data_IF_407487446787
#
_entry.id   IF_407487446787
#
_cell.length_a   1.000
_cell.length_b   1.000
_cell.length_c   1.000
_cell.angle_alpha   90.00
_cell.angle_beta   90.00
_cell.angle_gamma   90.00
#
_symmetry.space_group_name_H-M   'P 1'
#
loop_
_entity.id
_entity.type
_entity.pdbx_description
1 polymer ?
#
# COMPACT_ATOMS: atom_id res chain seq x y z
N UNK A 1 46.30 31.23 -3.45
CA UNK A 1 45.31 29.95 -3.76
C UNK A 1 43.85 30.18 -3.42
N UNK A 2 43.65 31.29 -2.81
CA UNK A 2 42.41 31.73 -3.19
C UNK A 2 41.77 32.71 -4.17
N UNK A 3 42.89 33.41 -5.17
CA UNK A 3 42.78 34.22 -5.94
C UNK A 3 42.11 33.83 -6.92
N UNK A 4 41.83 32.36 -7.38
CA UNK A 4 40.85 32.34 -8.67
C UNK A 4 39.40 32.04 -8.56
N UNK A 5 39.49 31.87 -6.98
CA UNK A 5 37.86 32.13 -6.53
C UNK A 5 36.88 32.58 -7.20
N UNK A 6 37.66 34.00 -6.67
CA UNK A 6 37.65 35.24 -7.07
C UNK A 6 37.37 35.88 -8.65
N UNK A 7 38.07 35.27 -8.99
CA UNK A 7 38.26 35.76 -10.75
C UNK A 7 36.88 34.86 -11.99
N UNK A 8 36.24 33.92 -10.96
CA UNK A 8 35.31 33.10 -11.84
C UNK A 8 33.71 33.39 -10.67
N UNK A 9 33.90 34.25 -9.90
CA UNK A 9 32.83 34.39 -9.18
C UNK A 9 31.26 34.93 -10.52
N UNK A 10 31.96 35.37 -11.19
CA UNK A 10 30.89 36.28 -12.13
C UNK A 10 30.68 34.77 -13.11
N UNK A 11 31.37 33.75 -13.54
CA UNK A 11 31.08 33.12 -14.11
C UNK A 11 30.56 31.88 -13.15
N UNK A 12 30.78 31.80 -12.38
CA UNK A 12 29.73 30.49 -11.71
C UNK A 12 28.58 30.82 -11.53
N UNK A 13 28.30 32.39 -11.14
CA UNK A 13 26.60 33.01 -11.49
C UNK A 13 26.05 32.42 -12.81
N UNK A 14 26.90 33.08 -13.54
CA UNK A 14 26.26 32.38 -15.02
C UNK A 14 25.51 30.65 -15.09
N UNK A 15 26.54 30.20 -14.76
CA UNK A 15 26.70 28.59 -14.55
C UNK A 15 25.34 27.85 -13.77
N UNK A 16 25.34 28.57 -12.42
CA UNK A 16 23.96 28.65 -11.40
C UNK A 16 23.07 28.75 -12.08
N UNK A 17 22.95 30.02 -12.90
CA UNK A 17 21.33 30.57 -13.55
C UNK A 17 20.75 29.40 -14.29
N UNK A 18 22.00 29.28 -15.60
CA UNK A 18 21.85 28.10 -16.12
C UNK A 18 21.55 26.58 -15.77
N UNK A 19 21.69 26.23 -14.74
CA UNK A 19 21.53 25.16 -13.81
C UNK A 19 19.88 25.45 -13.52
N UNK A 20 19.40 26.71 -13.06
CA UNK A 20 18.46 27.03 -12.52
C UNK A 20 17.20 26.71 -13.79
N UNK A 21 17.79 27.42 -14.78
CA UNK A 21 16.54 27.56 -15.73
C UNK A 21 16.25 26.22 -16.29
N UNK A 22 17.59 25.39 -16.54
CA UNK A 22 17.20 23.63 -17.08
C UNK A 22 16.61 23.33 -15.58
N UNK A 23 16.39 23.59 -14.57
CA UNK A 23 15.53 22.99 -13.70
C UNK A 23 14.04 23.75 -13.28
N UNK A 24 14.26 24.65 -14.19
CA UNK A 24 12.76 25.28 -14.36
C UNK A 24 12.14 24.53 -15.83
N UNK A 25 12.93 24.34 -16.34
CA UNK A 25 12.48 23.78 -17.59
C UNK A 25 12.34 22.53 -17.82
N UNK A 26 12.66 21.23 -16.40
CA UNK A 26 11.91 20.50 -15.49
C UNK A 26 10.74 20.80 -15.85
N UNK A 27 9.94 20.63 -16.27
CA UNK A 27 8.36 20.50 -16.26
C UNK A 27 7.79 19.48 -15.60
N UNK A 28 7.27 19.76 -14.73
CA UNK A 28 6.99 19.38 -13.56
C UNK A 28 5.37 18.10 -14.47
N UNK A 29 5.27 18.03 -15.44
CA UNK A 29 4.83 17.27 -16.36
C UNK A 29 5.37 16.13 -16.63
N UNK A 30 6.97 16.06 -16.77
CA UNK A 30 7.88 14.81 -17.41
C UNK A 30 8.24 14.47 -15.99
N UNK A 31 8.65 14.62 -14.88
CA UNK A 31 8.75 14.20 -13.45
C UNK A 31 7.30 13.52 -13.23
N UNK A 32 6.31 13.87 -13.32
CA UNK A 32 4.84 13.31 -12.96
C UNK A 32 4.78 12.25 -13.87
N UNK A 33 5.28 12.03 -14.94
CA UNK A 33 4.61 10.81 -16.31
C UNK A 33 5.98 9.65 -15.57
N UNK A 34 7.33 9.92 -15.31
CA UNK A 34 8.00 9.29 -15.17
C UNK A 34 8.08 7.97 -13.74
N UNK A 35 6.92 8.17 -13.25
CA UNK A 35 6.20 7.23 -12.10
C UNK A 35 5.07 6.78 -12.35
N UNK A 36 4.13 6.70 -12.98
CA UNK A 36 2.49 6.27 -13.90
C UNK A 36 2.98 5.27 -14.52
N UNK A 37 3.75 4.03 -13.93
CA UNK A 37 3.64 2.93 -14.52
C UNK A 37 1.86 2.40 -15.56
N UNK A 38 2.28 1.13 -16.58
CA UNK A 38 1.22 1.53 -17.31
C UNK A 38 -0.15 1.22 -17.01
N UNK A 39 -0.94 1.36 -17.57
CA UNK A 39 -2.49 1.52 -17.02
C UNK A 39 -3.14 -0.04 -17.21
N UNK A 40 -3.20 -0.49 -15.88
CA UNK A 40 -3.40 -2.08 -15.92
C UNK A 40 -5.28 -2.71 -15.85
N UNK A 41 -5.64 -2.26 -15.14
CA UNK A 41 -7.25 -2.31 -14.70
C UNK A 41 -8.03 -0.80 -14.63
N UNK A 42 -9.40 -0.76 -15.00
CA UNK A 42 -10.30 0.19 -14.75
C UNK A 42 -11.56 -0.09 -13.98
N UNK A 43 -11.86 -0.32 -12.44
CA UNK A 43 -12.79 0.18 -11.72
C UNK A 43 -13.20 0.86 -11.48
N UNK A 44 -14.74 0.76 -11.07
CA UNK A 44 -15.37 2.03 -10.81
C UNK A 44 -15.02 3.25 -11.19
N UNK A 45 -14.61 2.75 -12.74
CA UNK A 45 -14.81 4.67 -13.34
C UNK A 45 -13.08 5.03 -12.71
N UNK A 46 -12.34 4.02 -11.73
CA UNK A 46 -10.89 4.77 -11.69
C UNK A 46 -10.13 4.00 -12.08
N UNK A 47 -8.89 4.41 -13.18
CA UNK A 47 -7.91 3.33 -13.74
C UNK A 47 -6.83 3.23 -13.14
N UNK A 48 -6.24 2.29 -12.96
CA UNK A 48 -5.68 2.11 -11.46
C UNK A 48 -3.92 1.63 -12.07
N UNK A 49 -2.59 1.59 -12.39
CA UNK A 49 -1.44 1.44 -12.84
C UNK A 49 -1.00 0.32 -12.10
N UNK A 50 0.34 0.30 -12.87
CA UNK A 50 1.00 -1.49 -12.63
C UNK A 50 1.53 -1.35 -11.36
N UNK A 51 2.03 0.06 -10.60
CA UNK A 51 2.82 0.15 -8.91
C UNK A 51 1.07 0.13 -8.29
N UNK A 52 0.23 0.61 -8.59
CA UNK A 52 -1.09 0.03 -7.57
C UNK A 52 -1.75 -0.65 -7.52
N UNK A 53 -1.71 -1.73 -9.01
CA UNK A 53 -2.12 -2.95 -8.71
C UNK A 53 -0.74 -4.30 -7.85
N UNK A 54 0.76 -3.71 -8.31
CA UNK A 54 1.52 -4.35 -7.60
C UNK A 54 1.68 -4.51 -5.68
N UNK A 55 1.22 -3.26 -5.63
CA UNK A 55 1.23 -2.88 -4.44
C UNK A 55 -0.19 -3.20 -3.40
N UNK A 56 -1.37 -3.17 -4.48
CA UNK A 56 -2.82 -3.40 -3.73
C UNK A 56 -3.32 -4.75 -4.39
N UNK A 57 -2.89 -5.56 -4.82
CA UNK A 57 -3.23 -6.81 -5.21
C UNK A 57 -1.84 -7.65 -4.95
N UNK A 58 -1.05 -8.13 -6.04
CA UNK A 58 0.27 -8.69 -5.28
C UNK A 58 0.45 -9.00 -4.53
N UNK A 59 1.57 -7.69 -3.85
CA UNK A 59 2.18 -8.04 -2.68
C UNK A 59 1.18 -7.67 -1.26
N UNK A 60 0.25 -7.42 -1.86
CA UNK A 60 -1.18 -7.12 -0.37
C UNK A 60 -1.91 -8.60 0.46
N UNK A 61 -2.04 -9.40 -1.17
CA UNK A 61 -2.17 -10.63 -1.29
C UNK A 61 -1.20 -11.88 -0.65
N UNK A 62 0.20 -11.48 -0.42
CA UNK A 62 1.61 -12.51 -0.02
C UNK A 62 1.42 -11.43 1.53
N UNK A 63 0.97 -10.40 1.84
CA UNK A 63 0.90 -9.95 2.83
C UNK A 63 -0.12 -10.87 3.80
N UNK A 64 -1.66 -11.12 2.94
CA UNK A 64 -2.71 -11.95 3.17
C UNK A 64 -1.87 -13.61 3.35
N UNK A 65 -1.33 -13.91 2.51
CA UNK A 65 -1.06 -15.46 2.52
C UNK A 65 -0.14 -15.38 4.05
N UNK A 66 0.58 -14.30 4.22
CA UNK A 66 2.19 -14.47 5.25
C UNK A 66 0.76 -14.49 6.56
N UNK A 67 -0.06 -13.34 6.92
CA UNK A 67 -1.15 -13.56 7.97
C UNK A 67 -1.90 -14.52 8.46
N UNK A 68 -2.10 -15.41 7.11
CA UNK A 68 -2.53 -16.49 7.26
C UNK A 68 -2.08 -17.92 7.60
N UNK A 69 -0.64 -17.66 7.04
CA UNK A 69 0.28 -18.66 7.76
C UNK A 69 0.66 -18.61 9.59
N UNK A 70 0.42 -17.25 9.78
CA UNK A 70 0.95 -16.61 10.92
C UNK A 70 -0.56 -17.29 12.15
N UNK A 71 -1.51 -17.53 11.78
CA UNK A 71 -2.76 -18.20 12.21
C UNK A 71 -4.19 -17.45 12.05
N UNK A 72 -3.69 -15.94 11.21
CA UNK A 72 -4.99 -14.58 10.80
C UNK A 72 -5.91 -15.52 9.64
N UNK A 73 -7.08 -15.76 10.49
CA UNK A 73 -7.94 -16.70 9.11
C UNK A 73 -8.85 -15.44 8.58
N UNK A 74 -9.50 -14.47 9.43
CA UNK A 74 -10.25 -13.52 9.19
C UNK A 74 -9.98 -13.43 7.84
N UNK A 75 -8.83 -12.93 7.22
CA UNK A 75 -8.65 -12.53 5.51
C UNK A 75 -9.09 -13.40 5.06
N UNK A 76 -9.25 -14.76 5.26
CA UNK A 76 -9.78 -15.85 3.82
C UNK A 76 -11.66 -14.75 3.81
N UNK A 77 -11.68 -14.12 4.20
CA UNK A 77 -13.65 -13.94 4.16
C UNK A 77 -13.24 -12.95 2.95
N UNK A 78 -12.18 -11.92 3.07
CA UNK A 78 -11.67 -11.18 1.70
C UNK A 78 -11.78 -11.86 0.62
N UNK A 79 -11.09 -13.00 0.40
CA UNK A 79 -11.03 -13.78 -0.80
C UNK A 79 -12.45 -14.54 -1.03
N UNK A 80 -12.99 -14.40 -2.14
CA UNK A 80 -14.23 -14.79 -2.45
C UNK A 80 -14.36 -16.29 -3.15
N UNK A 81 -14.88 -17.24 -2.41
CA UNK A 81 -14.71 -18.55 -2.77
C UNK A 81 -14.20 -19.01 -4.38
N UNK A 82 -14.44 -18.18 -4.91
CA UNK A 82 -13.98 -18.16 -6.59
C UNK A 82 -12.60 -17.96 -6.98
N UNK A 83 -12.02 -16.96 -5.98
CA UNK A 83 -10.39 -17.44 -5.89
C UNK A 83 -10.19 -18.90 -5.60
N UNK A 84 -10.59 -19.10 -4.12
CA UNK A 84 -10.35 -20.62 -3.94
C UNK A 84 -10.22 -21.78 -5.15
N UNK A 85 -11.20 -21.51 -5.67
CA UNK A 85 -11.84 -22.72 -6.81
C UNK A 85 -11.54 -22.30 -8.09
N UNK A 86 -10.24 -21.09 -8.43
CA UNK A 86 -10.34 -20.64 -10.05
C UNK A 86 -8.56 -20.51 -10.54
N UNK A 87 -7.97 -20.34 -9.33
CA UNK A 87 -6.86 -19.97 -9.64
C UNK A 87 -5.44 -20.55 -10.56
N UNK A 88 -4.99 -20.26 -11.16
CA UNK A 88 -3.01 -20.00 -11.74
C UNK A 88 -3.25 -18.52 -10.70
N UNK A 89 -1.86 -18.71 -10.65
CA UNK A 89 -1.21 -17.85 -9.52
C UNK A 89 -1.90 -16.28 -9.93
N UNK A 90 -1.42 -15.78 -11.17
CA UNK A 90 -2.09 -14.50 -12.15
C UNK A 90 -3.58 -13.97 -11.70
N UNK A 91 -4.09 -14.93 -11.58
CA UNK A 91 -5.78 -15.15 -11.89
C UNK A 91 -6.16 -14.70 -10.27
N UNK A 92 -5.28 -15.11 -9.04
CA UNK A 92 -5.80 -14.56 -8.00
C UNK A 92 -5.39 -13.39 -7.27
N UNK A 93 -4.55 -12.83 -7.78
CA UNK A 93 -3.97 -11.34 -7.76
C UNK A 93 -5.00 -10.26 -8.26
N UNK A 94 -5.25 -10.64 -9.50
CA UNK A 94 -6.12 -9.88 -10.03
C UNK A 94 -8.21 -9.65 -9.72
N UNK A 95 -8.05 -10.56 -8.88
CA UNK A 95 -9.36 -11.00 -8.25
C UNK A 95 -9.62 -10.88 -7.08
N UNK A 96 -8.36 -10.95 -6.20
CA UNK A 96 -8.05 -9.99 -4.81
C UNK A 96 -7.56 -8.80 -4.93
N UNK A 97 -7.50 -7.64 -5.99
CA UNK A 97 -7.25 -6.07 -6.19
C UNK A 97 -8.67 -6.20 -6.73
N UNK A 98 -9.48 -6.79 -7.37
CA UNK A 98 -10.63 -6.08 -7.97
C UNK A 98 -11.80 -6.66 -6.29
N UNK A 99 -11.98 -6.98 -6.04
CA UNK A 99 -12.77 -7.09 -4.95
C UNK A 99 -12.20 -6.28 -3.83
N UNK A 100 -11.25 -5.96 -3.28
CA UNK A 100 -11.06 -4.97 -2.58
C UNK A 100 -11.22 -3.62 -3.06
N UNK A 101 -11.05 -3.47 -4.32
CA UNK A 101 -11.08 -2.24 -5.07
C UNK A 101 -12.55 -1.75 -4.46
N UNK A 102 -13.77 -3.02 -4.69
CA UNK A 102 -14.93 -2.74 -5.10
C UNK A 102 -15.47 -2.28 -3.53
N UNK A 103 -14.69 -3.28 -2.32
CA UNK A 103 -15.46 -3.05 -0.87
C UNK A 103 -14.76 -1.39 -0.64
N UNK A 104 -13.67 -0.90 -1.37
CA UNK A 104 -13.20 0.80 -1.19
C UNK A 104 -13.69 2.13 -1.93
N UNK A 105 -14.50 1.77 -2.97
CA UNK A 105 -15.79 2.35 -3.52
C UNK A 105 -17.09 2.24 -2.52
N UNK A 106 -17.23 0.99 -2.51
CA UNK A 106 -18.37 1.03 -1.49
C UNK A 106 -18.54 1.98 -0.22
N UNK A 107 -17.22 1.92 0.21
CA UNK A 107 -16.52 2.65 1.57
C UNK A 107 -16.50 4.43 1.26
N UNK A 108 -16.56 4.93 0.07
CA UNK A 108 -16.33 5.98 -0.08
C UNK A 108 -18.19 6.27 -0.67
N UNK A 109 -18.60 5.62 -0.85
CA UNK A 109 -20.42 5.32 -1.39
C UNK A 109 -21.17 5.84 -0.40
N UNK A 110 -20.81 5.05 0.25
CA UNK A 110 -21.79 4.56 1.52
C UNK A 110 -21.12 5.75 3.14
N UNK A 111 -20.10 6.34 2.82
CA UNK A 111 -19.32 6.76 3.90
C UNK A 111 -18.80 6.42 4.96
N UNK A 112 -18.90 4.66 5.10
CA UNK A 112 -18.30 3.93 6.08
C UNK A 112 -16.59 4.10 6.63
N UNK A 113 -16.50 4.66 7.86
CA UNK A 113 -15.28 5.02 7.51
C UNK A 113 -14.68 4.20 8.62
N UNK A 114 -13.54 2.60 9.33
CA UNK A 114 -13.33 2.43 10.28
C UNK A 114 -12.35 3.74 11.53
N UNK A 115 -12.94 3.94 12.39
CA UNK A 115 -11.66 4.59 13.49
C UNK A 115 -9.96 4.34 12.89
N UNK A 116 -8.98 5.16 13.79
CA UNK A 116 -8.15 4.44 13.83
C UNK A 116 -8.42 3.43 15.44
N UNK A 117 -8.85 3.78 16.21
CA UNK A 117 -8.70 2.84 17.35
C UNK A 117 -9.36 1.82 16.96
N UNK A 118 -10.35 1.56 15.93
CA UNK A 118 -10.74 0.09 15.79
C UNK A 118 -10.08 -0.52 14.47
N UNK A 119 -9.19 0.50 14.11
CA UNK A 119 -7.86 -0.73 13.56
C UNK A 119 -7.43 -0.95 13.87
N UNK A 120 -6.65 0.03 14.96
CA UNK A 120 -5.84 -0.36 16.45
C UNK A 120 -6.12 -1.58 17.11
N UNK A 121 -7.64 -1.61 17.24
CA UNK A 121 -7.77 -2.71 18.50
C UNK A 121 -8.24 -4.21 16.89
N UNK A 122 -8.62 -4.17 16.12
CA UNK A 122 -8.11 -5.35 14.96
C UNK A 122 -7.11 -6.15 15.20
N UNK A 123 -5.90 -4.93 14.47
CA UNK A 123 -4.77 -5.09 14.63
C UNK A 123 -3.94 -5.57 16.05
N UNK A 124 -4.04 -5.23 17.10
CA UNK A 124 -3.56 -5.75 18.41
C UNK A 124 -4.60 -7.46 18.76
N UNK A 125 -5.40 -7.87 18.08
CA UNK A 125 -6.28 -9.10 18.27
C UNK A 125 -5.79 -10.15 17.38
N UNK A 126 -5.06 -9.38 16.45
CA UNK A 126 -4.41 -10.53 15.52
C UNK A 126 -3.48 -11.10 15.91
N UNK A 127 -3.36 -12.67 15.67
CA UNK A 127 -2.66 -13.94 16.03
C UNK A 127 -1.10 -13.58 15.79
N UNK A 128 -0.98 -13.10 14.27
CA UNK A 128 -0.01 -12.67 14.20
C UNK A 128 1.27 -11.73 14.72
N UNK A 129 0.03 -11.24 15.96
CA UNK A 129 0.47 -10.01 16.80
C UNK A 129 0.61 -10.39 17.69
N UNK A 130 0.44 -11.59 17.96
CA UNK A 130 -0.02 -11.72 19.69
C UNK A 130 1.79 -12.28 20.24
N UNK A 131 2.00 -12.50 21.25
CA UNK A 131 3.01 -12.88 22.07
C UNK A 131 2.34 -14.73 22.74
N UNK A 132 3.25 -15.36 22.83
CA UNK A 132 3.23 -16.62 23.70
C UNK A 132 2.62 -16.43 25.10
N UNK A 133 2.28 -14.97 25.61
CA UNK A 133 1.44 -14.63 26.96
C UNK A 133 0.19 -14.45 26.41
N UNK A 134 -0.72 -14.38 25.35
CA UNK A 134 -1.80 -14.37 24.65
C UNK A 134 -1.62 -12.67 24.57
N UNK A 135 -1.46 -12.05 24.63
CA UNK A 135 -1.42 -10.45 24.75
C UNK A 135 -0.24 -9.65 23.54
N UNK A 136 -1.05 -8.76 23.18
CA UNK A 136 -0.46 -7.89 21.55
C UNK A 136 1.57 -7.90 22.39
N UNK A 137 2.15 -8.10 20.87
CA UNK A 137 3.32 -8.01 21.03
C UNK A 137 4.16 -7.07 20.39
N UNK A 138 4.82 -6.03 20.80
CA UNK A 138 4.98 -4.65 20.03
C UNK A 138 5.91 -5.57 19.17
N UNK A 139 7.01 -6.34 19.60
CA UNK A 139 8.37 -7.03 19.07
C UNK A 139 7.88 -7.37 17.58
N UNK A 140 7.12 -8.48 18.22
CA UNK A 140 6.38 -9.42 16.48
C UNK A 140 5.70 -8.38 15.48
N UNK A 141 4.43 -7.52 15.89
CA UNK A 141 4.60 -6.22 14.95
C UNK A 141 5.56 -5.52 14.41
N UNK A 142 6.87 -4.90 15.16
CA UNK A 142 7.65 -4.27 14.41
C UNK A 142 8.73 -5.06 13.79
N UNK A 143 9.10 -6.30 14.18
CA UNK A 143 9.48 -7.56 13.26
C UNK A 143 8.75 -7.79 12.10
N UNK A 144 7.40 -8.04 11.62
CA UNK A 144 6.66 -8.46 10.95
C UNK A 144 6.64 -6.99 9.85
N UNK A 145 6.63 -5.44 10.21
CA UNK A 145 6.80 -4.64 9.53
C UNK A 145 8.36 -4.29 8.75
N UNK A 146 8.97 -4.53 10.02
CA UNK A 146 10.77 -4.66 9.14
C UNK A 146 11.16 -5.33 8.16
N UNK A 147 10.82 -6.80 8.52
CA UNK A 147 11.21 -8.17 8.09
C UNK A 147 10.53 -8.61 6.94
N UNK A 148 9.41 -8.46 6.92
CA UNK A 148 8.28 -9.28 6.44
C UNK A 148 7.56 -8.09 4.85
N UNK A 149 6.98 -7.14 5.69
CA UNK A 149 6.43 -5.77 4.54
C UNK A 149 7.40 -5.29 3.84
N UNK A 150 8.67 -4.82 4.82
CA UNK A 150 10.10 -4.27 4.02
C UNK A 150 9.80 -4.44 2.71
N UNK A 151 10.14 -6.36 2.64
CA UNK A 151 10.71 -7.56 1.13
C UNK A 151 9.60 -6.64 0.90
N UNK A 152 8.09 -6.78 0.57
CA UNK A 152 7.52 -6.55 -0.16
C UNK A 152 7.04 -5.19 -0.99
N UNK A 153 8.41 -4.41 -0.31
CA UNK A 153 7.78 -3.12 -0.69
C UNK A 153 6.79 -2.46 0.38
N UNK A 154 6.40 -3.08 1.32
CA UNK A 154 4.98 -2.34 1.58
C UNK A 154 5.65 -1.63 3.14
N UNK A 155 5.07 -0.86 3.66
CA UNK A 155 4.48 -0.48 5.07
C UNK A 155 3.76 -0.60 5.58
N UNK A 156 3.72 0.14 7.06
CA UNK A 156 2.67 0.02 7.80
C UNK A 156 1.57 0.23 7.44
N UNK A 157 0.97 1.70 6.37
CA UNK A 157 0.02 2.26 6.48
C UNK A 157 -0.57 1.31 5.52
N UNK A 158 -0.02 0.35 4.50
CA UNK A 158 -0.47 -1.06 3.65
C UNK A 158 -0.96 -1.58 4.78
N UNK A 159 -0.05 -2.27 6.18
CA UNK A 159 -1.01 -3.07 6.76
C UNK A 159 -2.74 -2.43 7.25
N UNK A 160 -2.44 -1.23 8.04
CA UNK A 160 -3.09 -0.54 8.48
C UNK A 160 -4.40 -0.14 7.59
N UNK A 161 -4.58 0.43 6.23
CA UNK A 161 -5.43 -0.12 5.49
C UNK A 161 -6.33 -1.14 4.66
N UNK A 162 -4.89 -2.34 5.26
CA UNK A 162 -5.43 -3.79 5.27
C UNK A 162 -6.83 -4.28 5.79
N UNK A 163 -6.19 -3.99 7.25
CA UNK A 163 -7.20 -4.18 8.44
C UNK A 163 -8.22 -2.87 8.70
N UNK A 164 -8.38 -2.13 7.83
CA UNK A 164 -9.73 -1.07 7.75
C UNK A 164 -10.24 -1.66 6.97
N UNK A 165 -9.91 -2.80 5.91
CA UNK A 165 -10.91 -3.46 5.14
C UNK A 165 -11.46 -4.37 5.74
N UNK A 166 -10.85 -5.00 6.53
CA UNK A 166 -11.40 -6.25 7.73
C UNK A 166 -12.16 -5.70 8.41
N UNK A 167 -12.21 -4.51 9.13
CA UNK A 167 -13.19 -3.93 9.69
C UNK A 167 -14.48 -3.91 9.36
N UNK A 168 -14.27 -3.15 7.48
CA UNK A 168 -15.62 -2.70 7.38
C UNK A 168 -16.05 -4.19 6.78
N UNK A 169 -15.54 -5.10 6.38
CA UNK A 169 -16.25 -6.45 6.18
C UNK A 169 -17.12 -6.72 7.43
N UNK A 170 -16.57 -6.93 8.50
CA UNK A 170 -16.93 -7.28 9.80
C UNK A 170 -18.51 -6.17 9.95
N UNK A 171 -18.34 -5.21 9.71
CA UNK A 171 -19.76 -4.47 9.82
C UNK A 171 -20.73 -4.46 9.11
N UNK A 172 -20.41 -4.56 8.08
CA UNK A 172 -21.73 -5.11 6.45
C UNK A 172 -22.04 -6.68 7.25
N UNK A 173 -20.85 -6.81 7.58
CA UNK A 173 -21.78 -8.72 7.14
C UNK A 173 -22.58 -8.54 8.97
N UNK A 174 -22.35 -7.82 9.92
CA UNK A 174 -23.32 -7.76 11.18
C UNK A 174 -24.61 -6.98 11.26
N UNK A 175 -24.86 -6.32 9.58
CA UNK A 175 -25.98 -5.35 9.20
C UNK A 175 -26.77 -6.12 8.61
N UNK A 176 -26.45 -7.08 7.79
CA UNK A 176 -27.79 -7.77 7.27
C UNK A 176 -28.11 -9.18 7.48
#
# INVERSE_FOLDING_TARGET
>A
MIENLRKYTGLMIVVFVILFISFFFLDTSSVRNMSSGQAVLKIAGRTYNDKEFRTLGSSSLELVGALAGAGEYSLYQFMPLSIAMTAGKDNAEEQFFIARMVLRQAKQDFGVYPGEEEISASLRKMRAFTGPDGKFSADQYRRFIDNFMGRLGLTERDLRDLASDIVLESIATQRG
#
